data_IF_859938535625
#
_entry.id   IF_859938535625
#
_cell.length_a   1.000
_cell.length_b   1.000
_cell.length_c   1.000
_cell.angle_alpha   90.00
_cell.angle_beta   90.00
_cell.angle_gamma   90.00
#
_symmetry.space_group_name_H-M   'P 1'
#
loop_
_entity.id
_entity.type
_entity.pdbx_description
1 polymer ?
#
# COMPACT_ATOMS: atom_id res chain seq x y z
N UNK A 1 -21.76 1.29 1.16
CA UNK A 1 -22.59 0.98 2.09
C UNK A 1 -22.17 1.79 3.70
N UNK A 2 -22.28 2.80 4.20
CA UNK A 2 -22.11 2.69 5.53
C UNK A 2 -22.10 1.75 6.59
N UNK A 3 -20.98 1.22 7.00
CA UNK A 3 -20.62 0.02 7.43
C UNK A 3 -19.54 -0.61 7.03
N UNK A 4 -19.28 -0.27 5.94
CA UNK A 4 -18.29 -1.17 4.90
C UNK A 4 -16.74 -1.03 5.21
N UNK A 5 -15.82 -1.64 5.73
CA UNK A 5 -14.88 -1.33 5.54
C UNK A 5 -14.22 -1.28 4.77
N UNK A 6 -12.95 -0.36 4.50
CA UNK A 6 -11.87 -0.74 3.61
C UNK A 6 -10.70 -1.71 3.61
N UNK A 7 -10.51 -2.32 2.66
CA UNK A 7 -9.54 -3.58 2.49
C UNK A 7 -7.99 -2.78 2.49
N UNK A 8 -7.16 -3.04 3.03
CA UNK A 8 -6.14 -2.69 3.03
C UNK A 8 -5.03 -3.83 3.04
N UNK A 9 -3.79 -4.31 2.07
CA UNK A 9 -2.75 -5.14 2.30
C UNK A 9 -1.51 -4.57 1.87
N UNK A 10 -0.90 -4.77 3.48
CA UNK A 10 0.29 -4.14 3.73
C UNK A 10 1.64 -5.17 3.72
N UNK A 11 2.28 -4.57 3.06
CA UNK A 11 3.58 -5.15 2.63
C UNK A 11 4.63 -5.01 3.19
N UNK A 12 4.81 -5.67 3.84
CA UNK A 12 6.50 -5.33 4.85
C UNK A 12 6.99 -6.38 4.90
N UNK A 13 8.69 -6.97 5.13
CA UNK A 13 9.47 -7.90 5.26
C UNK A 13 9.53 -7.82 6.97
N UNK A 14 9.50 -6.73 7.51
CA UNK A 14 9.84 -6.44 8.99
C UNK A 14 8.37 -6.59 9.70
N UNK A 15 8.34 -8.58 9.96
CA UNK A 15 7.25 -8.90 10.93
C UNK A 15 6.56 -7.82 12.21
N UNK A 16 7.81 -7.29 13.05
CA UNK A 16 7.39 -6.34 13.94
C UNK A 16 6.64 -5.05 13.37
N UNK A 17 7.49 -4.34 12.52
CA UNK A 17 6.31 -3.15 11.94
C UNK A 17 4.95 -3.60 10.91
N UNK A 18 5.48 -4.91 10.84
CA UNK A 18 3.81 -5.20 9.65
C UNK A 18 2.78 -5.71 10.47
N UNK A 19 3.32 -6.25 12.15
CA UNK A 19 1.85 -6.29 12.63
C UNK A 19 1.42 -4.86 13.46
N UNK A 20 2.18 -3.72 13.92
CA UNK A 20 2.07 -2.67 14.36
C UNK A 20 1.25 -2.15 13.53
N UNK A 21 1.46 -2.23 12.41
CA UNK A 21 0.15 -1.50 11.53
C UNK A 21 -0.71 -1.63 10.86
N UNK A 22 -0.51 -3.41 10.99
CA UNK A 22 -1.90 -4.37 10.93
C UNK A 22 -3.00 -3.79 11.95
N UNK A 23 -1.79 -3.51 13.03
CA UNK A 23 -3.18 -3.29 14.63
C UNK A 23 -3.66 -2.20 14.52
N UNK A 24 -2.51 -0.66 13.87
CA UNK A 24 -3.28 0.32 14.24
C UNK A 24 -4.57 1.07 13.07
N UNK A 25 -4.52 -0.09 11.51
CA UNK A 25 -5.05 0.09 10.75
C UNK A 25 -6.32 -0.82 10.90
N UNK A 26 -6.25 -1.75 11.82
CA UNK A 26 -7.59 -2.08 11.92
C UNK A 26 -8.38 -1.60 13.19
N UNK A 27 -7.82 -0.74 13.94
CA UNK A 27 -8.32 0.08 15.33
C UNK A 27 -8.89 1.03 14.40
N UNK A 28 -8.64 1.43 13.06
CA UNK A 28 -9.44 2.22 12.45
C UNK A 28 -10.16 2.28 11.23
N UNK A 29 -10.56 1.00 11.41
CA UNK A 29 -11.74 0.61 10.48
C UNK A 29 -11.54 -0.04 9.01
N UNK A 30 -10.10 -0.27 9.40
CA UNK A 30 -9.54 -1.17 7.93
C UNK A 30 -10.05 -2.62 8.33
N UNK A 31 -10.33 -3.33 7.42
CA UNK A 31 -10.12 -4.70 7.03
C UNK A 31 -8.97 -5.02 6.66
N UNK A 32 -7.82 -5.51 7.29
CA UNK A 32 -6.16 -5.77 7.15
C UNK A 32 -6.03 -7.09 6.90
N UNK A 33 -5.16 -7.15 6.02
CA UNK A 33 -4.47 -8.12 4.78
C UNK A 33 -3.07 -7.87 5.07
N UNK A 34 -1.68 -8.64 5.37
CA UNK A 34 -0.36 -8.51 5.20
C UNK A 34 0.06 -9.57 4.17
N UNK A 35 1.66 -8.71 3.95
CA UNK A 35 1.96 -9.99 3.18
C UNK A 35 3.46 -9.92 3.50
N UNK A 36 4.18 -11.05 3.64
CA UNK A 36 5.46 -10.77 4.30
C UNK A 36 7.05 -10.44 3.30
N UNK A 37 6.48 -10.70 1.68
CA UNK A 37 7.61 -10.44 0.79
C UNK A 37 6.26 -9.90 -0.39
N UNK A 38 7.44 -9.76 -1.31
CA UNK A 38 5.95 -9.46 -2.53
C UNK A 38 5.84 -10.41 -3.20
N UNK A 39 6.41 -11.52 -3.26
CA UNK A 39 5.96 -12.51 -3.80
C UNK A 39 4.52 -13.51 -3.31
N UNK A 40 4.75 -13.34 -1.87
CA UNK A 40 3.27 -13.07 -1.24
C UNK A 40 2.00 -12.25 -1.54
N UNK A 41 2.88 -11.21 -1.84
CA UNK A 41 1.72 -10.05 -2.01
C UNK A 41 0.96 -10.52 -3.85
N UNK A 42 1.82 -10.68 -4.00
CA UNK A 42 1.26 -11.41 -5.66
C UNK A 42 0.76 -12.37 -5.63
N UNK A 43 0.75 -13.44 -4.63
CA UNK A 43 0.16 -14.82 -4.71
C UNK A 43 -1.17 -14.45 -3.97
N UNK A 44 -1.50 -13.46 -3.19
CA UNK A 44 -2.75 -13.57 -2.90
C UNK A 44 -3.48 -12.33 -3.76
N UNK A 45 -2.81 -11.49 -4.42
CA UNK A 45 -3.91 -10.87 -5.10
C UNK A 45 -4.18 -12.12 -6.60
N UNK A 46 -3.22 -12.78 -6.80
CA UNK A 46 -3.55 -13.77 -7.86
C UNK A 46 -4.57 -14.81 -6.72
N UNK A 47 -4.70 -15.02 -6.19
CA UNK A 47 -6.02 -15.69 -5.82
C UNK A 47 -7.26 -15.29 -5.39
N UNK A 48 -6.89 -13.50 -5.33
CA UNK A 48 -8.16 -13.00 -5.60
C UNK A 48 -8.59 -12.07 -4.79
N UNK A 49 -7.44 -11.69 -4.05
CA UNK A 49 -7.57 -10.48 -2.90
C UNK A 49 -8.08 -9.19 -3.79
N UNK A 50 -8.85 -8.48 -3.03
CA UNK A 50 -8.54 -7.18 -3.99
C UNK A 50 -9.02 -5.98 -3.30
N UNK A 51 -7.70 -5.65 -2.58
CA UNK A 51 -7.52 -4.56 -1.75
C UNK A 51 -7.70 -3.26 -2.45
N UNK A 52 -8.84 -2.21 -1.34
CA UNK A 52 -8.68 -0.98 -2.01
C UNK A 52 -7.58 -0.22 -1.55
N UNK A 53 -6.60 -0.36 -0.86
CA UNK A 53 -5.36 -0.19 -1.05
C UNK A 53 -4.24 -0.91 -1.01
N UNK A 54 -3.07 -0.66 -1.45
CA UNK A 54 -1.74 -1.28 -1.06
C UNK A 54 -0.97 -0.37 -0.56
N UNK A 55 -0.68 -0.74 0.16
CA UNK A 55 0.67 -0.17 1.20
C UNK A 55 2.11 -1.03 1.46
N UNK A 56 3.20 -0.28 0.46
CA UNK A 56 3.66 -1.04 -0.45
C UNK A 56 5.37 -0.71 0.58
N UNK A 57 6.06 -1.63 1.12
CA UNK A 57 7.57 -1.58 1.26
C UNK A 57 8.15 -1.22 0.04
N UNK A 58 9.42 -0.51 0.11
CA UNK A 58 10.48 -0.86 -1.14
C UNK A 58 11.70 -1.96 -1.03
N UNK A 59 12.19 -1.78 0.48
CA UNK A 59 13.50 -2.72 0.83
C UNK A 59 13.10 -3.79 1.25
N UNK A 60 12.98 -4.71 0.56
CA UNK A 60 12.60 -6.30 0.61
C UNK A 60 13.42 -6.86 -0.20
N UNK A 61 14.06 -8.09 0.77
CA UNK A 61 14.73 -9.25 0.23
C UNK A 61 14.35 -9.92 -1.62
N UNK A 62 14.64 -10.07 -1.82
CA UNK A 62 14.32 -11.27 -3.29
C UNK A 62 13.48 -9.97 -4.39
N UNK A 63 12.39 -9.53 -4.02
CA UNK A 63 11.76 -9.26 -4.88
C UNK A 63 11.32 -7.39 -4.13
N UNK A 64 11.72 -6.59 -4.37
CA UNK A 64 11.35 -5.36 -3.46
C UNK A 64 9.78 -4.88 -4.41
N UNK A 65 10.18 -3.52 -3.78
CA UNK A 65 8.24 -2.71 -3.44
C UNK A 65 8.09 -2.38 -4.46
N UNK A 66 9.06 -1.75 -6.07
CA UNK A 66 9.23 -1.31 -6.92
C UNK A 66 8.74 -2.52 -8.13
N UNK A 67 9.70 -4.15 -8.11
CA UNK A 67 9.46 -4.98 -9.05
C UNK A 67 7.96 -5.98 -8.79
N UNK A 68 7.70 -5.39 -7.42
CA UNK A 68 6.63 -5.99 -6.99
C UNK A 68 5.24 -5.57 -7.60
N UNK A 69 5.42 -3.91 -7.21
CA UNK A 69 4.39 -3.22 -7.92
C UNK A 69 4.49 -3.23 -9.93
N UNK A 70 5.63 -3.52 -10.04
CA UNK A 70 5.89 -3.85 -11.99
C UNK A 70 4.85 -5.28 -11.99
N UNK A 71 5.14 -6.18 -11.11
CA UNK A 71 4.78 -7.13 -11.23
C UNK A 71 2.88 -7.11 -11.53
N UNK A 72 2.52 -6.73 -10.28
CA UNK A 72 1.19 -6.47 -9.98
C UNK A 72 0.69 -5.47 -11.54
N UNK A 73 1.16 -4.92 -11.86
CA UNK A 73 0.80 -3.71 -13.02
C UNK A 73 0.55 -4.45 -14.07
N UNK A 74 2.14 -4.89 -14.48
CA UNK A 74 2.11 -6.08 -15.61
C UNK A 74 0.89 -7.01 -15.84
N UNK A 75 0.59 -7.64 -14.87
CA UNK A 75 -0.60 -9.12 -14.75
C UNK A 75 -1.74 -8.16 -14.39
N UNK A 76 -2.18 -7.16 -14.27
CA UNK A 76 -3.40 -6.47 -14.15
C UNK A 76 -3.86 -7.41 -12.30
N UNK A 77 -3.10 -7.08 -11.82
CA UNK A 77 -4.30 -7.67 -9.98
C UNK A 77 -4.52 -7.20 -9.48
N UNK A 78 -4.26 -6.09 -9.85
CA UNK A 78 -4.82 -5.22 -8.56
C UNK A 78 -5.10 -3.72 -8.90
N UNK A 79 -5.75 -3.53 -10.25
CA UNK A 79 -5.53 -1.45 -11.11
C UNK A 79 -6.67 -0.89 -10.46
N UNK A 80 -7.43 -1.52 -9.67
CA UNK A 80 -8.75 -1.07 -9.03
C UNK A 80 -8.14 -0.40 -7.64
N UNK A 81 -6.87 -0.86 -7.47
CA UNK A 81 -6.09 -0.25 -5.48
C UNK A 81 -5.50 0.77 -5.86
N UNK A 82 -5.12 1.37 -4.82
CA UNK A 82 -4.95 2.83 -4.67
C UNK A 82 -3.76 2.11 -3.86
N UNK A 83 -2.44 2.79 -4.84
CA UNK A 83 -1.04 2.34 -4.16
C UNK A 83 -0.26 2.98 -3.35
N UNK A 84 0.22 2.59 -2.84
CA UNK A 84 0.91 3.75 -1.70
C UNK A 84 2.50 3.13 -1.48
N UNK A 85 3.15 4.10 -1.44
CA UNK A 85 4.68 3.35 -1.14
C UNK A 85 4.72 3.77 0.58
N UNK A 86 5.21 3.06 1.25
CA UNK A 86 5.43 3.59 2.64
C UNK A 86 6.99 2.61 2.74
N UNK A 87 7.96 3.68 2.85
CA UNK A 87 9.44 2.88 2.97
C UNK A 87 10.12 4.32 3.34
N UNK A 88 11.51 3.97 3.91
CA UNK A 88 12.70 4.72 4.12
C UNK A 88 13.36 5.48 2.83
N UNK A 89 13.29 4.21 1.92
CA UNK A 89 14.50 4.99 0.79
C UNK A 89 13.04 5.93 -0.09
N UNK A 90 13.95 6.90 -0.01
CA UNK A 90 13.43 8.51 -0.17
C UNK A 90 14.28 9.57 -1.32
N UNK A 91 15.41 9.22 -1.96
CA UNK A 91 15.41 9.81 -3.18
C UNK A 91 14.74 10.37 -4.25
N UNK A 92 14.99 11.47 -4.68
CA UNK A 92 14.09 11.85 -5.84
C UNK A 92 14.05 10.85 -6.58
N UNK A 93 15.25 10.23 -6.77
CA UNK A 93 14.51 8.81 -8.01
C UNK A 93 13.74 7.74 -7.89
N UNK A 94 13.47 7.74 -6.33
CA UNK A 94 12.48 6.64 -6.11
C UNK A 94 11.46 7.06 -5.86
N UNK A 95 11.18 8.55 -5.47
CA UNK A 95 10.03 8.95 -5.46
C UNK A 95 9.76 9.03 -7.36
N UNK A 96 10.34 9.23 -8.24
CA UNK A 96 9.89 9.69 -9.45
C UNK A 96 9.55 8.50 -10.16
N UNK A 97 10.43 6.71 -9.40
CA UNK A 97 9.82 5.68 -9.81
C UNK A 97 8.83 5.12 -9.44
N UNK A 98 8.38 5.66 -8.03
CA UNK A 98 6.86 4.99 -7.73
C UNK A 98 6.01 5.97 -8.58
N UNK A 99 6.17 7.09 -9.01
CA UNK A 99 4.70 8.12 -9.89
C UNK A 99 4.78 7.38 -11.38
N UNK A 100 5.74 6.56 -11.68
CA UNK A 100 5.88 6.51 -13.31
C UNK A 100 5.35 4.73 -13.03
N UNK A 101 5.47 4.00 -11.84
CA UNK A 101 4.51 2.79 -11.22
C UNK A 101 3.09 3.12 -11.15
N UNK A 102 2.18 4.34 -10.99
CA UNK A 102 1.10 4.70 -10.75
C UNK A 102 0.83 4.71 -9.02
N UNK A 103 1.48 5.28 -8.66
CA UNK A 103 1.32 5.34 -6.90
C UNK A 103 0.66 6.54 -6.64
N UNK A 104 -0.38 6.68 -5.84
CA UNK A 104 -1.10 7.86 -5.48
C UNK A 104 -0.16 8.81 -4.43
N UNK A 105 0.41 7.85 -3.63
CA UNK A 105 1.52 8.78 -2.53
C UNK A 105 2.72 8.22 -2.18
N UNK A 106 3.61 8.85 -1.25
CA UNK A 106 4.75 7.86 -1.53
C UNK A 106 5.03 8.51 0.70
N UNK A 107 5.00 7.83 1.28
CA UNK A 107 5.14 8.12 3.08
C UNK A 107 6.78 7.53 3.14
N UNK A 108 7.37 8.55 3.69
CA UNK A 108 8.69 8.24 4.30
C UNK A 108 8.43 7.68 5.77
N UNK A 109 9.07 6.76 6.38
CA UNK A 109 8.60 5.98 7.72
C UNK A 109 9.24 7.04 8.42
N UNK A 110 10.95 6.90 8.16
CA UNK A 110 11.97 7.60 9.32
C UNK A 110 10.64 9.38 9.88
N UNK A 111 9.54 9.74 8.88
CA UNK A 111 9.20 10.94 9.00
C UNK A 111 7.98 10.80 9.72
N UNK A 112 7.26 10.07 9.52
CA UNK A 112 5.86 9.76 10.01
C UNK A 112 5.46 9.13 11.09
N UNK A 113 5.01 9.48 12.37
CA UNK A 113 4.39 8.32 13.22
C UNK A 113 3.34 6.93 12.90
N UNK A 114 3.42 6.08 13.14
CA UNK A 114 2.19 5.22 12.76
C UNK A 114 0.93 6.04 12.41
N UNK A 115 0.47 6.77 13.45
CA UNK A 115 -0.94 7.58 13.74
C UNK A 115 -1.05 8.23 12.64
N UNK A 116 0.14 9.44 12.09
CA UNK A 116 0.46 10.02 10.55
C UNK A 116 0.30 9.42 9.70
N UNK A 117 0.67 8.30 9.40
CA UNK A 117 0.51 7.10 8.42
C UNK A 117 -0.67 6.40 8.20
N UNK A 118 -1.31 6.78 9.07
CA UNK A 118 -2.64 6.10 8.94
C UNK A 118 -3.86 7.24 8.54
N UNK A 119 -3.54 8.50 8.71
CA UNK A 119 -3.92 10.02 8.33
C UNK A 119 -3.90 10.13 6.91
N UNK A 120 -2.36 9.63 6.49
CA UNK A 120 -1.81 10.29 5.44
C UNK A 120 -2.85 9.15 4.11
N UNK A 121 -2.80 7.92 4.96
CA UNK A 121 -3.31 6.69 3.88
C UNK A 121 -5.06 7.47 3.68
N UNK A 122 -5.49 7.30 4.62
CA UNK A 122 -6.78 7.87 4.58
C UNK A 122 -7.09 9.39 3.97
N UNK A 123 -6.34 10.06 3.91
CA UNK A 123 -6.46 11.38 2.93
C UNK A 123 -6.26 11.00 1.33
N UNK A 124 -5.34 9.81 1.47
CA UNK A 124 -4.80 9.86 -0.04
C UNK A 124 -6.28 8.77 -0.80
N UNK A 125 -7.01 7.96 0.05
CA UNK A 125 -7.98 7.37 -0.10
C UNK A 125 -9.54 8.19 -0.73
N UNK A 126 -9.46 9.87 0.40
CA UNK A 126 -10.80 10.35 -0.07
C UNK A 126 -10.48 10.89 -1.34
N UNK A 127 -8.75 11.62 -1.28
CA UNK A 127 -8.93 12.27 -2.27
C UNK A 127 -8.81 11.58 -3.59
N UNK A 128 -8.94 10.28 -4.15
CA UNK A 128 -9.02 9.31 -4.63
C UNK A 128 -10.50 8.87 -5.51
N UNK A 129 -10.92 9.13 -4.35
CA UNK A 129 -12.56 8.86 -4.70
C UNK A 129 -13.49 9.96 -4.96
N UNK A 130 -12.86 10.73 -4.40
CA UNK A 130 -13.40 12.12 -5.21
C UNK A 130 -13.11 12.71 -6.60
N UNK A 131 -11.95 12.60 -6.66
CA UNK A 131 -11.41 12.51 -8.44
C UNK A 131 -12.09 11.49 -9.05
N UNK A 132 -12.59 10.19 -8.63
CA UNK A 132 -13.07 9.04 -9.52
C UNK A 132 -14.61 9.98 -9.69
N UNK A 133 -15.43 10.38 -8.54
CA UNK A 133 -16.94 10.58 -8.48
C UNK A 133 -17.05 12.00 -9.31
N UNK A 134 -16.35 12.29 -9.57
CA UNK A 134 -16.18 14.01 -10.12
C UNK A 134 -16.37 14.19 -11.82
N UNK A 135 -15.82 12.46 -12.32
CA UNK A 135 -15.36 11.90 -13.70
C UNK A 135 -16.47 11.00 -13.82
#
# INVERSE_FOLDING_TARGET
MAGEKKKILIVDDDNFLLDMYAFKFSQNGFEVHTAVSGVEAVKKLKEGLKPDTILMDIIMPELDGFETLERINTNKLSDNSVKIILSNKNQQADIDRGRTLGVAGYIVKANSTPGEVISQVTEILSKNLSINEVK
#
